data_IF_538781556543
#
_entry.id   IF_538781556543
#
_cell.length_a   1.000
_cell.length_b   1.000
_cell.length_c   1.000
_cell.angle_alpha   90.00
_cell.angle_beta   90.00
_cell.angle_gamma   90.00
#
_symmetry.space_group_name_H-M   'P 1'
#
loop_
_entity.id
_entity.type
_entity.pdbx_description
1 polymer ?
#
# COMPACT_ATOMS: atom_id res chain seq x y z
N UNK A 1 23.07 -39.80 119.02
CA UNK A 1 24.47 -39.76 118.22
C UNK A 1 24.97 -38.09 118.38
N UNK A 2 25.67 -38.58 119.54
CA UNK A 2 27.26 -38.87 119.73
C UNK A 2 28.02 -36.90 119.07
N UNK A 3 28.09 -36.66 120.43
CA UNK A 3 29.55 -36.52 120.55
C UNK A 3 31.09 -35.62 119.87
N UNK A 4 30.87 -34.57 120.61
CA UNK A 4 32.28 -34.64 121.34
C UNK A 4 33.32 -33.90 120.34
N UNK A 5 33.97 -33.08 120.45
CA UNK A 5 35.62 -32.80 121.40
C UNK A 5 36.33 -32.70 120.08
N UNK A 6 37.94 -31.85 120.26
CA UNK A 6 38.43 -31.28 121.10
C UNK A 6 38.96 -29.97 120.54
N UNK A 7 39.65 -28.80 120.79
CA UNK A 7 40.54 -28.13 121.48
C UNK A 7 41.73 -27.72 120.85
N UNK A 8 42.51 -26.89 121.33
CA UNK A 8 43.63 -26.44 121.20
C UNK A 8 43.93 -25.68 120.20
N UNK A 9 44.44 -24.26 120.28
CA UNK A 9 45.20 -23.63 121.03
C UNK A 9 45.72 -22.23 121.20
N UNK A 10 46.09 -21.69 122.35
CA UNK A 10 46.85 -20.73 122.91
C UNK A 10 47.05 -19.08 122.15
N UNK A 11 46.40 -18.22 122.41
CA UNK A 11 47.21 -17.54 123.37
C UNK A 11 46.41 -16.43 123.56
N UNK A 12 46.56 -15.94 125.15
CA UNK A 12 45.57 -14.28 125.42
C UNK A 12 46.98 -13.56 126.21
N UNK A 13 46.83 -12.45 125.32
CA UNK A 13 47.31 -11.08 126.03
C UNK A 13 46.21 -10.36 126.04
N UNK A 14 45.77 -10.54 126.99
CA UNK A 14 44.75 -8.66 127.33
C UNK A 14 45.78 -7.97 127.87
N UNK A 15 46.06 -6.36 126.99
CA UNK A 15 46.62 -5.38 126.97
C UNK A 15 45.85 -4.05 126.60
N UNK A 16 44.88 -4.06 127.77
CA UNK A 16 44.05 -2.52 128.09
C UNK A 16 43.60 -1.88 126.24
N UNK A 17 42.92 -2.56 125.60
CA UNK A 17 41.51 -1.67 125.18
C UNK A 17 41.46 -0.54 125.89
N UNK A 18 42.14 0.62 125.58
CA UNK A 18 41.86 2.03 126.10
C UNK A 18 40.50 2.18 125.70
N UNK A 19 39.64 3.21 127.00
CA UNK A 19 38.52 3.70 126.25
C UNK A 19 38.50 4.07 124.39
N UNK A 20 40.07 5.15 124.06
CA UNK A 20 40.24 5.70 122.82
C UNK A 20 39.81 4.42 121.45
N UNK A 21 40.37 3.04 121.95
CA UNK A 21 40.20 2.30 120.85
C UNK A 21 38.50 1.30 120.74
N UNK A 22 37.31 2.08 121.89
CA UNK A 22 36.07 1.95 121.61
C UNK A 22 35.45 3.24 120.79
N UNK A 23 35.92 4.31 121.10
CA UNK A 23 35.73 5.38 120.45
C UNK A 23 35.76 5.34 119.24
N UNK A 24 37.62 5.06 118.78
CA UNK A 24 38.05 5.07 117.91
C UNK A 24 37.16 3.46 117.05
N UNK A 25 36.85 2.81 117.07
CA UNK A 25 36.20 1.75 116.67
C UNK A 25 34.40 2.18 116.39
N UNK A 26 33.73 2.89 117.27
CA UNK A 26 32.93 3.77 116.58
C UNK A 26 32.66 4.87 114.98
N UNK A 27 34.12 5.40 115.75
CA UNK A 27 34.34 6.50 114.67
C UNK A 27 34.49 5.75 113.39
N UNK A 28 35.34 5.08 113.47
CA UNK A 28 35.72 3.88 111.82
C UNK A 28 34.28 3.29 111.45
N UNK A 29 33.49 2.44 112.53
CA UNK A 29 32.12 2.44 111.72
C UNK A 29 31.16 3.68 111.23
N UNK A 30 31.03 4.28 111.97
CA UNK A 30 30.73 5.75 111.48
C UNK A 30 31.24 6.39 109.90
N UNK A 31 32.86 6.20 109.62
CA UNK A 31 33.27 6.60 108.61
C UNK A 31 33.06 5.92 107.62
N UNK A 32 32.94 4.44 107.76
CA UNK A 32 32.52 3.20 106.70
C UNK A 32 31.11 3.76 106.45
N UNK A 33 29.99 3.64 107.23
CA UNK A 33 28.65 3.76 106.52
C UNK A 33 28.54 5.38 106.32
N UNK A 34 29.24 5.97 106.47
CA UNK A 34 29.01 7.36 105.41
C UNK A 34 29.50 7.09 103.94
N UNK A 35 30.90 6.41 103.96
CA UNK A 35 31.83 5.87 103.32
C UNK A 35 30.97 5.40 102.27
N UNK A 36 30.36 4.05 103.04
CA UNK A 36 29.53 3.04 102.32
C UNK A 36 28.18 3.90 101.68
N UNK A 37 27.47 4.66 102.54
CA UNK A 37 26.69 5.86 101.53
C UNK A 37 26.94 6.76 101.09
N UNK A 38 27.97 7.35 100.68
CA UNK A 38 28.66 8.19 98.99
C UNK A 38 28.62 6.99 98.29
N UNK A 39 29.59 6.03 98.40
CA UNK A 39 29.84 4.96 97.46
C UNK A 39 28.34 4.30 96.64
N UNK A 40 27.10 4.06 97.60
CA UNK A 40 26.19 3.82 97.27
C UNK A 40 25.16 4.82 96.27
N UNK A 41 25.20 6.40 96.94
CA UNK A 41 24.81 7.37 96.36
C UNK A 41 25.51 7.67 95.26
N UNK A 42 26.92 7.43 94.76
CA UNK A 42 27.60 7.65 93.87
C UNK A 42 27.70 6.67 92.79
N UNK A 43 27.59 5.45 93.24
CA UNK A 43 26.86 4.25 92.07
C UNK A 43 25.52 4.35 91.28
N UNK A 44 24.22 5.26 92.19
CA UNK A 44 23.11 5.31 91.93
C UNK A 44 23.19 6.74 91.06
N UNK A 45 23.90 7.96 91.54
CA UNK A 45 23.92 9.16 90.88
C UNK A 45 24.96 8.64 89.55
N UNK A 46 26.04 7.79 89.39
CA UNK A 46 26.12 7.62 88.17
C UNK A 46 26.03 6.58 87.55
N UNK A 47 25.52 5.53 88.00
CA UNK A 47 24.63 3.94 87.45
C UNK A 47 23.18 4.37 86.76
N UNK A 48 22.57 5.04 87.20
CA UNK A 48 21.54 5.38 86.80
C UNK A 48 21.41 6.07 85.24
N UNK A 49 22.42 7.54 85.01
CA UNK A 49 22.12 7.28 83.65
C UNK A 49 23.38 6.58 82.90
N UNK A 50 24.02 6.01 83.25
CA UNK A 50 24.96 4.96 82.55
C UNK A 50 23.73 4.10 81.84
N UNK A 51 23.11 3.52 82.42
CA UNK A 51 22.45 3.10 81.66
C UNK A 51 20.82 3.23 80.89
N UNK A 52 20.49 4.50 81.46
CA UNK A 52 19.65 4.91 80.46
C UNK A 52 20.54 5.48 79.26
N UNK A 53 21.59 6.38 79.48
CA UNK A 53 22.55 6.31 77.85
C UNK A 53 22.64 5.23 77.07
N UNK A 54 23.04 4.16 77.81
CA UNK A 54 23.61 2.48 77.22
C UNK A 54 21.87 1.93 76.56
N UNK A 55 20.65 2.33 76.97
CA UNK A 55 19.93 1.19 76.83
C UNK A 55 18.88 1.94 75.82
N UNK A 56 18.62 3.43 76.26
CA UNK A 56 17.20 3.74 75.98
C UNK A 56 18.12 4.90 74.51
N UNK A 57 18.93 5.08 73.91
CA UNK A 57 19.56 5.58 72.99
C UNK A 57 19.61 5.03 72.17
N UNK A 58 20.13 3.98 71.67
CA UNK A 58 19.49 2.79 70.71
C UNK A 58 18.75 2.52 70.40
N UNK A 59 17.60 2.08 71.41
CA UNK A 59 15.99 2.47 71.01
C UNK A 59 15.82 3.09 70.28
N UNK A 60 15.99 4.48 70.36
CA UNK A 60 15.81 5.60 69.82
C UNK A 60 16.19 5.83 68.27
N UNK A 61 18.04 5.44 67.88
CA UNK A 61 18.68 5.93 67.07
C UNK A 61 17.71 4.28 66.02
N UNK A 62 17.00 3.36 66.48
CA UNK A 62 16.62 1.60 65.59
C UNK A 62 15.23 2.16 65.54
N UNK A 63 14.04 3.19 66.28
CA UNK A 63 13.18 3.67 65.83
C UNK A 63 13.16 4.58 64.63
N UNK A 64 14.28 5.43 64.72
CA UNK A 64 14.47 5.83 63.56
C UNK A 64 14.87 5.71 62.60
N UNK A 65 15.61 4.56 62.49
CA UNK A 65 15.83 3.64 61.57
C UNK A 65 14.98 2.87 60.74
N UNK A 66 14.10 2.66 61.38
CA UNK A 66 12.73 1.63 61.09
C UNK A 66 11.79 2.59 60.65
N UNK A 67 11.27 3.60 61.21
CA UNK A 67 10.99 4.50 60.07
C UNK A 67 10.91 5.07 58.49
N UNK A 68 12.78 5.40 58.75
CA UNK A 68 13.49 5.52 57.17
C UNK A 68 13.47 4.53 56.80
N UNK A 69 13.45 3.07 56.99
CA UNK A 69 12.94 1.94 56.22
C UNK A 69 11.82 1.74 55.62
N UNK A 70 10.51 1.93 56.55
CA UNK A 70 8.99 1.97 56.34
C UNK A 70 9.18 2.99 55.51
N UNK A 71 9.36 4.49 55.68
CA UNK A 71 9.38 5.29 54.50
C UNK A 71 9.70 5.08 52.98
N UNK A 72 11.53 4.39 53.11
CA UNK A 72 11.95 3.49 51.51
C UNK A 72 11.37 2.71 50.77
N UNK A 73 10.22 1.95 52.07
CA UNK A 73 9.50 0.49 51.33
C UNK A 73 8.26 0.95 50.62
N UNK A 74 7.46 2.11 51.39
CA UNK A 74 6.50 3.16 51.28
C UNK A 74 6.56 3.64 50.03
N UNK A 75 7.63 4.54 49.68
CA UNK A 75 8.58 4.80 48.31
C UNK A 75 8.60 4.16 47.26
N UNK A 76 9.14 2.68 47.75
CA UNK A 76 9.78 1.70 46.50
C UNK A 76 7.97 1.48 46.18
N UNK A 77 7.39 0.81 46.80
CA UNK A 77 6.16 -0.03 46.60
C UNK A 77 5.34 1.23 45.62
N UNK A 78 5.05 2.31 46.20
CA UNK A 78 4.57 3.48 45.43
C UNK A 78 5.19 3.83 43.90
N UNK A 79 6.78 3.62 43.55
CA UNK A 79 7.47 3.79 42.46
C UNK A 79 7.18 2.31 41.77
N UNK A 80 6.74 1.29 42.31
CA UNK A 80 7.05 -0.11 41.25
C UNK A 80 5.48 -0.30 40.49
N UNK A 81 4.62 0.84 41.27
CA UNK A 81 3.11 0.93 41.00
C UNK A 81 2.58 1.20 39.89
N UNK A 82 3.35 2.60 40.32
CA UNK A 82 3.60 3.59 38.87
C UNK A 82 4.22 2.99 37.34
N UNK A 83 5.27 2.20 38.12
CA UNK A 83 6.09 1.75 36.80
C UNK A 83 4.89 -0.01 36.09
N UNK A 84 4.40 -0.42 37.32
CA UNK A 84 3.43 -1.25 36.54
C UNK A 84 2.24 -0.30 35.79
N UNK A 85 1.70 0.48 36.20
CA UNK A 85 0.71 1.57 35.77
C UNK A 85 1.10 1.72 33.86
N UNK A 86 2.34 2.22 33.80
CA UNK A 86 2.85 2.87 32.97
C UNK A 86 3.89 1.92 31.73
N UNK A 87 3.90 0.99 32.45
CA UNK A 87 4.13 -0.52 31.74
C UNK A 87 2.80 -0.87 30.65
N UNK A 88 1.49 -0.88 31.66
CA UNK A 88 0.24 -1.28 31.11
C UNK A 88 -0.58 -0.20 30.01
N UNK A 89 -0.07 1.25 30.14
CA UNK A 89 -0.53 2.13 29.33
C UNK A 89 0.25 1.87 28.28
N UNK A 90 1.92 1.57 27.73
CA UNK A 90 2.15 1.45 26.86
C UNK A 90 2.38 0.10 26.02
N UNK A 91 1.76 -1.31 26.72
CA UNK A 91 1.43 -2.10 26.66
C UNK A 91 0.16 -2.20 25.34
N UNK A 92 -0.86 -1.50 26.21
CA UNK A 92 -1.69 -1.13 25.18
C UNK A 92 -1.85 -0.30 24.07
N UNK A 93 -1.21 0.78 24.39
CA UNK A 93 -0.65 1.50 23.40
C UNK A 93 0.25 0.79 21.74
N UNK A 94 1.16 -0.19 22.31
CA UNK A 94 1.76 -1.37 21.51
C UNK A 94 0.85 -2.04 21.08
N UNK A 95 -0.05 -2.73 21.40
CA UNK A 95 -1.79 -3.60 21.30
C UNK A 95 -2.32 -3.11 19.79
N UNK A 96 -2.46 -1.51 20.35
CA UNK A 96 -3.10 -0.80 19.50
C UNK A 96 -2.56 -0.77 18.34
N UNK A 97 -1.42 -0.62 18.20
CA UNK A 97 -0.24 0.26 16.90
C UNK A 97 -0.31 -1.41 16.09
N UNK A 98 -0.50 -2.84 17.08
CA UNK A 98 -0.61 -3.76 16.47
C UNK A 98 -1.16 -3.97 15.51
N UNK A 99 -2.69 -3.70 16.18
CA UNK A 99 -4.17 -3.98 15.14
C UNK A 99 -4.02 -3.39 14.17
N UNK A 100 -4.16 -1.76 14.40
CA UNK A 100 -3.71 -0.77 13.20
C UNK A 100 -2.59 -1.51 12.07
N UNK A 101 -1.69 -1.67 12.23
CA UNK A 101 -0.91 -2.73 11.37
C UNK A 101 -1.23 -3.83 10.45
N UNK A 102 -1.75 -4.39 11.25
CA UNK A 102 -2.63 -5.55 10.97
C UNK A 102 -4.01 -5.15 9.89
N UNK A 103 -4.54 -4.41 10.50
CA UNK A 103 -5.50 -3.57 9.18
C UNK A 103 -4.92 -3.00 7.96
N UNK A 104 -3.84 -2.45 8.18
CA UNK A 104 -3.20 -1.58 7.20
C UNK A 104 -2.60 -2.52 6.12
N UNK A 105 -1.92 -3.64 6.89
CA UNK A 105 -1.13 -5.17 5.66
C UNK A 105 -2.34 -5.52 5.22
N UNK A 106 -3.78 -5.95 5.69
CA UNK A 106 -4.71 -6.68 4.82
C UNK A 106 -5.34 -6.17 4.13
N UNK A 107 -5.63 -4.20 4.51
CA UNK A 107 -5.89 -3.53 3.20
C UNK A 107 -4.90 -3.63 2.12
N UNK A 108 -3.88 -3.48 2.48
CA UNK A 108 -2.65 -3.15 0.91
C UNK A 108 -3.16 -4.80 0.40
N UNK A 109 -2.93 -5.92 1.07
CA UNK A 109 -2.95 -7.47 0.38
C UNK A 109 -4.14 -6.99 -0.15
N UNK A 110 -5.56 -6.93 0.10
CA UNK A 110 -6.72 -6.95 -0.76
C UNK A 110 -6.19 -5.40 -1.83
N UNK A 111 -5.81 -4.74 -1.54
CA UNK A 111 -5.81 -3.93 -3.24
C UNK A 111 -4.62 -4.70 -3.99
N UNK A 112 -3.48 -5.41 -3.55
CA UNK A 112 -2.67 -6.05 -4.76
C UNK A 112 -3.26 -7.57 -5.23
N UNK A 113 -4.63 -8.09 -4.26
CA UNK A 113 -4.82 -8.87 -4.94
C UNK A 113 -5.58 -8.28 -6.03
N UNK A 114 -6.78 -7.16 -6.05
CA UNK A 114 -7.32 -6.27 -6.89
C UNK A 114 -6.37 -6.16 -8.43
N UNK A 115 -5.20 -5.31 -7.81
CA UNK A 115 -4.12 -5.34 -8.80
C UNK A 115 -4.07 -6.34 -9.67
N UNK A 116 -3.70 -7.52 -9.23
CA UNK A 116 -3.32 -8.66 -10.26
C UNK A 116 -4.80 -8.56 -11.04
N UNK A 117 -6.02 -8.96 -10.17
CA UNK A 117 -7.55 -8.95 -11.45
C UNK A 117 -6.96 -8.32 -12.50
N UNK A 118 -6.65 -6.93 -11.73
CA UNK A 118 -7.07 -5.62 -13.25
C UNK A 118 -5.69 -6.14 -14.23
N UNK A 119 -4.58 -6.55 -13.89
CA UNK A 119 -3.33 -6.96 -14.81
C UNK A 119 -4.38 -7.87 -15.68
N UNK A 120 -4.74 -9.11 -14.95
CA UNK A 120 -4.84 -10.29 -15.99
C UNK A 120 -5.96 -9.95 -17.24
N UNK A 121 -7.11 -9.07 -16.57
CA UNK A 121 -7.88 -8.73 -16.78
C UNK A 121 -7.35 -7.91 -18.59
N UNK A 122 -5.94 -6.82 -18.07
CA UNK A 122 -5.95 -5.81 -19.33
C UNK A 122 -4.80 -7.39 -20.08
N UNK A 123 -4.19 -7.93 -19.51
CA UNK A 123 -3.75 -9.19 -20.79
C UNK A 123 -4.30 -9.87 -21.56
N UNK A 124 -6.05 -10.03 -21.02
CA UNK A 124 -6.61 -10.56 -22.17
C UNK A 124 -7.23 -9.98 -23.06
N UNK A 125 -7.45 -8.41 -22.41
CA UNK A 125 -7.75 -7.90 -23.81
C UNK A 125 -6.96 -7.18 -24.48
N UNK A 126 -5.23 -7.27 -24.41
CA UNK A 126 -4.29 -6.83 -24.98
C UNK A 126 -4.38 -8.24 -26.13
N UNK A 127 -4.69 -9.55 -25.68
CA UNK A 127 -4.64 -10.31 -26.64
C UNK A 127 -5.72 -11.15 -27.38
N UNK A 128 -6.69 -10.27 -26.92
CA UNK A 128 -7.81 -9.99 -27.84
C UNK A 128 -7.74 -8.80 -29.17
N UNK A 129 -6.76 -7.96 -28.54
CA UNK A 129 -6.46 -6.77 -29.42
C UNK A 129 -5.47 -7.16 -30.72
N UNK A 130 -5.00 -8.33 -30.55
CA UNK A 130 -3.36 -8.61 -31.33
C UNK A 130 -4.66 -9.88 -32.22
N UNK A 131 -5.24 -10.46 -31.66
CA UNK A 131 -5.95 -11.24 -32.24
C UNK A 131 -6.60 -10.27 -33.66
N UNK A 132 -7.24 -9.40 -33.26
CA UNK A 132 -8.28 -8.45 -33.97
C UNK A 132 -7.23 -8.02 -34.92
N UNK A 133 -6.15 -7.37 -34.32
CA UNK A 133 -4.95 -6.93 -35.40
C UNK A 133 -4.83 -7.80 -36.97
N UNK A 134 -3.96 -9.13 -35.99
CA UNK A 134 -3.92 -10.28 -37.01
C UNK A 134 -5.30 -10.60 -38.09
N UNK A 135 -6.28 -10.44 -37.85
CA UNK A 135 -7.71 -10.44 -38.60
C UNK A 135 -7.66 -9.49 -39.52
N UNK A 136 -7.31 -8.24 -38.96
CA UNK A 136 -7.44 -6.95 -40.07
C UNK A 136 -6.45 -6.71 -41.14
N UNK A 137 -4.99 -7.36 -40.58
CA UNK A 137 -3.97 -7.81 -41.84
C UNK A 137 -4.46 -9.09 -42.83
N UNK A 138 -5.39 -9.82 -42.03
CA UNK A 138 -5.06 -11.20 -43.03
C UNK A 138 -6.41 -10.51 -44.11
N UNK A 139 -7.16 -9.87 -43.62
CA UNK A 139 -8.64 -9.29 -44.68
C UNK A 139 -7.97 -8.42 -45.35
N UNK A 140 -6.86 -7.34 -44.76
CA UNK A 140 -6.23 -6.21 -46.04
C UNK A 140 -5.53 -6.96 -46.86
N UNK A 141 -4.76 -8.06 -46.64
CA UNK A 141 -4.33 -9.40 -47.71
C UNK A 141 -5.51 -9.73 -48.71
N UNK A 142 -6.52 -10.01 -48.26
CA UNK A 142 -7.58 -11.11 -48.85
C UNK A 142 -8.30 -9.62 -50.09
N UNK A 143 -8.31 -8.46 -49.56
CA UNK A 143 -8.48 -7.25 -50.21
C UNK A 143 -7.93 -7.36 -51.43
N UNK A 144 -6.17 -7.22 -50.98
CA UNK A 144 -5.57 -7.08 -51.96
C UNK A 144 -5.59 -7.91 -53.42
N UNK A 145 -5.59 -9.29 -53.02
CA UNK A 145 -5.94 -10.51 -53.74
C UNK A 145 -6.96 -10.23 -54.85
N UNK A 146 -8.31 -9.81 -54.24
CA UNK A 146 -9.42 -9.59 -54.50
C UNK A 146 -9.40 -8.00 -56.13
N UNK A 147 -8.44 -7.20 -55.14
CA UNK A 147 -8.46 -6.30 -56.52
C UNK A 147 -7.43 -6.52 -57.89
N UNK A 148 -6.47 -7.41 -57.34
CA UNK A 148 -5.62 -8.12 -58.55
C UNK A 148 -6.39 -8.93 -59.18
N UNK A 149 -7.15 -9.66 -58.78
CA UNK A 149 -7.99 -10.71 -59.68
C UNK A 149 -9.22 -9.95 -60.66
N UNK A 150 -9.60 -8.26 -59.86
CA UNK A 150 -10.26 -7.83 -60.56
C UNK A 150 -9.78 -7.31 -61.75
N UNK A 151 -9.05 -6.65 -61.69
CA UNK A 151 -7.67 -5.68 -62.51
C UNK A 151 -7.39 -7.09 -63.48
N UNK A 152 -7.33 -8.23 -63.44
CA UNK A 152 -6.85 -9.48 -64.31
C UNK A 152 -8.63 -9.83 -65.11
N UNK A 153 -9.43 -9.40 -64.25
CA UNK A 153 -10.40 -9.61 -65.01
C UNK A 153 -10.85 -8.20 -65.91
N UNK A 154 -10.37 -6.99 -65.47
CA UNK A 154 -11.09 -6.15 -66.33
C UNK A 154 -9.42 -6.36 -67.48
N UNK A 155 -8.44 -6.61 -67.21
CA UNK A 155 -7.81 -6.89 -68.78
C UNK A 155 -8.19 -8.10 -69.36
N UNK A 156 -8.90 -9.13 -69.23
CA UNK A 156 -9.61 -10.25 -69.57
C UNK A 156 -10.63 -9.53 -70.64
N UNK A 157 -11.76 -9.01 -69.98
CA UNK A 157 -12.56 -8.21 -70.45
C UNK A 157 -12.40 -6.79 -72.06
N UNK A 158 -11.32 -6.67 -71.73
CA UNK A 158 -10.58 -5.06 -72.45
C UNK A 158 -10.66 -6.25 -74.40
N UNK A 159 -10.15 -7.59 -74.29
CA UNK A 159 -9.65 -8.23 -75.42
C UNK A 159 -11.27 -8.67 -75.93
N UNK A 160 -12.26 -8.72 -75.42
CA UNK A 160 -13.75 -8.75 -76.05
C UNK A 160 -14.27 -7.77 -76.29
N UNK A 161 -14.69 -7.56 -77.27
CA UNK A 161 -15.74 -7.09 -78.08
C UNK A 161 -17.38 -7.33 -78.36
N UNK A 162 -17.65 -6.74 -76.76
CA UNK A 162 -19.05 -6.82 -76.68
C UNK A 162 -19.69 -8.12 -76.00
N UNK A 163 -20.67 -7.62 -75.28
CA UNK A 163 -21.18 -6.74 -74.63
C UNK A 163 -20.28 -6.17 -73.27
N UNK A 164 -19.24 -6.03 -73.65
CA UNK A 164 -18.01 -5.59 -71.99
C UNK A 164 -18.22 -4.32 -71.98
N UNK A 165 -18.60 -3.36 -71.71
CA UNK A 165 -18.94 -2.18 -71.74
C UNK A 165 -19.47 -2.02 -70.46
N UNK A 166 -20.41 -2.58 -70.45
CA UNK A 166 -21.03 -2.12 -68.92
C UNK A 166 -21.15 -2.79 -68.30
N UNK A 167 -20.21 -4.11 -68.58
CA UNK A 167 -19.91 -5.26 -67.59
C UNK A 167 -18.16 -4.52 -66.97
N UNK A 168 -17.74 -3.78 -68.05
CA UNK A 168 -16.74 -3.27 -67.32
C UNK A 168 -16.72 -1.97 -66.27
N UNK A 169 -17.76 -1.41 -67.20
CA UNK A 169 -18.58 -0.44 -66.07
C UNK A 169 -18.32 -0.67 -64.41
N UNK A 170 -19.47 -2.01 -64.46
CA UNK A 170 -19.39 -2.59 -62.92
C UNK A 170 -17.88 -2.76 -62.65
N UNK A 171 -16.92 -3.04 -63.05
CA UNK A 171 -16.06 -4.02 -62.76
C UNK A 171 -14.76 -2.96 -62.05
N UNK A 172 -15.15 -1.82 -62.55
CA UNK A 172 -14.01 -0.32 -62.37
C UNK A 172 -14.96 -0.33 -61.14
N UNK A 173 -16.47 0.21 -61.15
CA UNK A 173 -17.26 0.93 -60.01
C UNK A 173 -16.87 -0.57 -58.78
N UNK A 174 -16.83 -1.84 -59.19
CA UNK A 174 -16.21 -2.85 -57.53
C UNK A 174 -15.15 -2.77 -56.99
N UNK A 175 -13.80 -2.52 -58.08
CA UNK A 175 -12.63 -1.41 -57.97
C UNK A 175 -12.49 -0.49 -57.05
N UNK A 176 -13.48 0.29 -57.52
CA UNK A 176 -13.50 1.83 -56.26
C UNK A 176 -13.87 1.51 -55.41
N UNK A 177 -15.23 0.71 -55.06
CA UNK A 177 -15.49 0.29 -53.73
C UNK A 177 -14.72 -0.04 -52.81
N UNK A 178 -13.60 -0.93 -53.49
CA UNK A 178 -12.39 -2.05 -53.10
C UNK A 178 -11.81 -1.23 -52.19
N UNK A 179 -10.93 -0.04 -53.06
CA UNK A 179 -9.85 0.95 -52.70
C UNK A 179 -10.46 1.68 -51.89
N UNK A 180 -12.02 2.06 -51.93
CA UNK A 180 -12.72 3.05 -50.73
C UNK A 180 -12.51 2.84 -49.52
N UNK A 181 -12.92 1.27 -49.26
CA UNK A 181 -12.90 0.06 -48.38
C UNK A 181 -11.53 0.21 -47.71
N UNK A 182 -10.17 0.12 -48.77
CA UNK A 182 -8.90 -0.22 -48.25
C UNK A 182 -9.00 1.01 -47.34
N UNK A 183 -9.10 2.21 -48.18
CA UNK A 183 -9.17 3.46 -47.24
C UNK A 183 -9.38 3.95 -45.90
N UNK A 184 -10.81 3.34 -45.99
CA UNK A 184 -11.12 3.37 -44.57
C UNK A 184 -10.73 2.29 -43.50
N UNK A 185 -9.64 0.81 -44.12
CA UNK A 185 -9.45 0.41 -43.24
C UNK A 185 -8.12 1.12 -42.73
N UNK A 186 -6.79 1.99 -43.50
CA UNK A 186 -6.33 2.26 -43.28
C UNK A 186 -6.09 3.53 -42.65
N UNK A 187 -7.53 4.10 -42.58
CA UNK A 187 -7.91 5.30 -41.32
C UNK A 187 -7.85 4.94 -40.14
N UNK A 188 -8.31 3.68 -39.53
CA UNK A 188 -8.56 2.84 -38.76
C UNK A 188 -7.29 1.87 -38.03
N UNK A 189 -6.30 2.24 -38.86
CA UNK A 189 -5.01 1.61 -38.53
C UNK A 189 -3.91 3.00 -38.52
N UNK A 190 -4.40 3.77 -38.38
CA UNK A 190 -3.73 5.58 -38.38
C UNK A 190 -2.73 5.59 -39.69
N UNK A 191 -2.85 5.04 -40.77
CA UNK A 191 -1.96 4.97 -42.28
C UNK A 191 -2.31 6.00 -42.80
N UNK A 192 -2.21 7.03 -42.69
CA UNK A 192 -2.97 8.37 -43.32
C UNK A 192 -2.10 8.64 -44.36
N UNK A 193 -1.00 7.92 -45.36
CA UNK A 193 -0.18 7.58 -46.17
C UNK A 193 -1.02 7.31 -47.25
N UNK A 194 -1.37 5.90 -47.17
CA UNK A 194 -1.68 4.78 -47.76
C UNK A 194 -2.77 5.31 -47.47
N UNK A 195 -3.55 5.70 -46.43
CA UNK A 195 -5.47 5.87 -47.14
C UNK A 195 -5.17 7.07 -48.15
N UNK A 196 -4.68 7.52 -48.22
CA UNK A 196 -4.51 9.34 -49.09
C UNK A 196 -4.19 8.52 -50.49
N UNK A 197 -3.54 7.30 -50.88
CA UNK A 197 -2.87 6.50 -51.96
C UNK A 197 -4.09 6.02 -52.26
N UNK A 198 -4.78 5.35 -51.37
CA UNK A 198 -5.88 4.28 -51.91
C UNK A 198 -7.10 5.38 -52.22
N UNK A 199 -7.58 6.43 -51.50
CA UNK A 199 -8.26 7.21 -52.08
C UNK A 199 -8.00 8.39 -53.56
N UNK A 200 -6.50 8.36 -53.77
CA UNK A 200 -6.35 8.36 -55.10
C UNK A 200 -6.74 8.09 -56.39
N UNK A 201 -6.11 6.91 -55.88
CA UNK A 201 -6.60 5.71 -56.84
C UNK A 201 -7.75 5.43 -56.98
N UNK A 202 -8.91 5.46 -56.28
CA UNK A 202 -10.14 5.24 -56.59
C UNK A 202 -10.97 6.46 -57.61
N UNK A 203 -10.06 7.67 -56.81
CA UNK A 203 -10.65 8.62 -57.77
C UNK A 203 -10.15 8.86 -59.44
N UNK A 204 -9.05 8.27 -59.43
CA UNK A 204 -8.25 8.16 -60.94
C UNK A 204 -9.45 7.04 -61.48
N UNK A 205 -9.49 5.91 -61.04
CA UNK A 205 -10.19 5.08 -61.69
C UNK A 205 -11.82 5.16 -62.37
N UNK A 206 -12.17 6.13 -61.08
CA UNK A 206 -13.36 6.70 -61.05
C UNK A 206 -13.46 7.69 -62.43
N UNK A 207 -12.84 8.02 -62.66
CA UNK A 207 -12.50 9.63 -63.37
C UNK A 207 -12.14 8.72 -64.64
N UNK A 208 -11.20 8.32 -65.16
CA UNK A 208 -11.23 7.23 -66.21
C UNK A 208 -12.41 6.67 -66.52
N UNK A 209 -13.08 6.01 -65.90
CA UNK A 209 -14.34 5.50 -66.78
C UNK A 209 -15.27 6.21 -66.89
N UNK A 210 -15.38 7.81 -67.27
CA UNK A 210 -16.25 8.65 -67.44
C UNK A 210 -15.75 9.01 -69.04
N UNK A 211 -14.15 9.10 -69.13
CA UNK A 211 -13.55 9.24 -70.46
C UNK A 211 -13.95 8.03 -71.47
N UNK A 212 -14.36 6.99 -70.79
CA UNK A 212 -14.47 5.69 -71.79
C UNK A 212 -15.71 5.88 -73.11
N UNK A 213 -16.77 6.27 -71.77
CA UNK A 213 -18.04 6.04 -72.02
C UNK A 213 -18.96 7.40 -72.74
N UNK A 214 -17.92 8.64 -73.08
CA UNK A 214 -18.17 10.17 -73.41
C UNK A 214 -19.26 10.32 -72.92
N UNK A 215 -19.66 9.86 -72.16
CA UNK A 215 -21.04 10.48 -71.19
C UNK A 215 -20.57 11.01 -69.86
N UNK A 216 -21.01 12.29 -69.45
CA UNK A 216 -21.17 12.72 -68.17
C UNK A 216 -21.93 12.31 -67.06
N UNK A 217 -21.64 11.31 -66.25
CA UNK A 217 -22.80 10.75 -65.22
C UNK A 217 -22.65 11.64 -64.46
N UNK A 218 -23.80 12.23 -63.73
CA UNK A 218 -23.97 13.07 -62.27
C UNK A 218 -23.74 12.61 -60.88
N UNK A 219 -23.50 11.24 -60.74
CA UNK A 219 -23.31 9.75 -59.75
C UNK A 219 -22.22 10.16 -59.50
N UNK A 220 -20.97 9.67 -60.88
CA UNK A 220 -19.84 9.66 -60.53
C UNK A 220 -19.20 10.92 -60.23
N UNK A 221 -19.97 11.99 -60.49
CA UNK A 221 -18.65 13.22 -60.16
C UNK A 221 -19.42 13.47 -59.10
N UNK A 222 -20.78 13.67 -58.37
CA UNK A 222 -21.06 13.78 -57.15
C UNK A 222 -20.12 12.56 -55.85
N UNK A 223 -19.57 11.01 -56.86
CA UNK A 223 -18.77 10.62 -55.83
C UNK A 223 -16.75 11.21 -55.83
N UNK A 224 -16.99 11.63 -56.94
CA UNK A 224 -15.37 11.86 -57.50
C UNK A 224 -15.18 13.31 -56.17
N UNK A 225 -16.79 14.06 -56.40
CA UNK A 225 -16.17 15.05 -55.59
C UNK A 225 -16.06 15.13 -53.59
N UNK A 226 -17.01 14.13 -53.49
CA UNK A 226 -16.59 13.20 -52.07
C UNK A 226 -15.49 12.90 -51.83
N UNK A 227 -14.72 11.87 -53.04
CA UNK A 227 -13.08 11.81 -52.85
C UNK A 227 -12.28 12.61 -52.59
N UNK A 228 -12.44 13.98 -53.69
CA UNK A 228 -12.01 14.95 -53.04
C UNK A 228 -11.86 15.63 -51.88
N UNK A 229 -12.92 16.05 -51.06
CA UNK A 229 -12.85 16.24 -50.09
C UNK A 229 -12.45 15.68 -48.86
N UNK A 230 -12.64 14.19 -48.82
CA UNK A 230 -11.93 13.00 -48.39
C UNK A 230 -10.34 13.39 -48.33
N UNK A 231 -9.66 13.32 -49.52
CA UNK A 231 -8.66 13.38 -49.87
C UNK A 231 -8.14 14.78 -49.17
N UNK A 232 -8.61 15.86 -49.14
CA UNK A 232 -8.20 17.36 -48.51
C UNK A 232 -8.36 17.05 -47.03
N UNK A 233 -9.07 16.08 -46.32
CA UNK A 233 -9.44 16.28 -44.80
C UNK A 233 -8.79 15.12 -43.91
N UNK A 234 -7.88 14.08 -45.43
CA UNK A 234 -6.76 12.67 -45.19
C UNK A 234 -6.01 12.60 -43.56
N UNK A 235 -5.68 14.08 -44.07
CA UNK A 235 -4.29 14.45 -42.69
C UNK A 235 -4.12 15.25 -41.56
N UNK A 236 -5.77 16.12 -41.90
CA UNK A 236 -5.83 16.97 -40.95
C UNK A 236 -6.78 16.70 -40.35
N UNK A 237 -8.46 15.99 -40.77
CA UNK A 237 -9.25 15.68 -40.25
C UNK A 237 -9.52 14.46 -40.53
N UNK A 238 -9.13 13.09 -40.13
CA UNK A 238 -9.12 11.72 -40.58
C UNK A 238 -10.74 10.92 -40.35
N UNK A 239 -11.25 11.79 -39.44
CA UNK A 239 -12.59 11.46 -38.67
C UNK A 239 -13.57 12.01 -40.31
N UNK A 240 -13.98 13.36 -40.76
CA UNK A 240 -14.31 13.40 -41.33
C UNK A 240 -14.13 13.05 -42.72
N UNK A 241 -12.79 13.00 -42.93
CA UNK A 241 -12.25 12.26 -44.50
C UNK A 241 -13.17 10.99 -44.58
N UNK A 242 -13.01 9.61 -42.79
CA UNK A 242 -13.56 8.38 -42.89
C UNK A 242 -14.98 8.99 -43.55
N UNK A 243 -15.69 9.87 -42.55
CA UNK A 243 -17.54 9.85 -43.31
C UNK A 243 -17.73 10.43 -44.34
N UNK A 244 -16.54 11.58 -45.11
CA UNK A 244 -16.94 11.08 -46.82
C UNK A 244 -16.52 10.39 -47.57
N UNK A 245 -15.49 9.23 -47.03
CA UNK A 245 -15.50 8.01 -47.48
C UNK A 245 -16.44 6.96 -47.23
N UNK A 246 -17.41 6.90 -46.33
CA UNK A 246 -18.42 6.42 -45.98
C UNK A 246 -19.60 7.15 -47.00
N UNK A 247 -20.24 8.13 -47.31
CA UNK A 247 -20.61 8.93 -48.34
C UNK A 247 -20.61 8.49 -49.80
N UNK A 248 -19.01 8.48 -50.19
CA UNK A 248 -18.87 8.35 -51.65
C UNK A 248 -19.31 6.40 -51.60
N UNK A 249 -18.77 5.53 -50.81
CA UNK A 249 -18.73 4.42 -50.40
C UNK A 249 -20.59 4.28 -51.12
N UNK A 250 -21.41 4.99 -50.21
CA UNK A 250 -23.07 4.48 -50.07
C UNK A 250 -23.41 5.05 -51.57
N UNK A 251 -22.75 6.00 -52.26
CA UNK A 251 -23.49 6.53 -53.77
C UNK A 251 -23.12 5.54 -54.41
N UNK A 252 -21.55 4.92 -54.16
CA UNK A 252 -21.36 3.87 -55.08
C UNK A 252 -22.08 2.46 -55.48
N UNK A 253 -22.47 2.26 -54.35
CA UNK A 253 -23.19 1.20 -53.87
C UNK A 253 -24.80 1.51 -54.66
N UNK A 254 -25.43 2.36 -54.54
CA UNK A 254 -26.46 3.03 -55.45
C UNK A 254 -26.45 3.02 -56.87
N UNK A 255 -25.10 3.62 -57.76
CA UNK A 255 -24.82 3.79 -58.88
C UNK A 255 -24.29 2.10 -59.06
N UNK A 256 -24.27 1.19 -59.06
CA UNK A 256 -23.99 -0.45 -58.89
C UNK A 256 -25.14 -0.61 -59.19
N UNK A 257 -26.31 -0.22 -58.60
CA UNK A 257 -27.81 -1.37 -58.87
C UNK A 257 -28.38 -1.22 -59.96
N UNK A 258 -28.78 -2.37 -60.82
CA UNK A 258 -28.99 -2.68 -61.85
C UNK A 258 -30.58 -1.73 -62.30
N UNK A 259 -30.44 -0.95 -63.01
CA UNK A 259 -31.83 -0.89 -63.18
C UNK A 259 -32.51 -1.47 -64.00
N UNK A 260 -33.82 -1.61 -63.69
CA UNK A 260 -34.68 -2.37 -63.94
C UNK A 260 -35.38 -2.53 -65.35
N UNK A 261 -34.97 -3.64 -66.16
CA UNK A 261 -35.81 -3.60 -67.84
C UNK A 261 -36.52 -3.31 -67.85
N UNK A 262 -37.33 -2.12 -68.51
CA UNK A 262 -38.04 -1.28 -69.02
C UNK A 262 -38.70 -2.21 -70.25
N UNK A 263 -39.43 -3.28 -70.24
CA UNK A 263 -39.65 -4.18 -71.33
C UNK A 263 -41.22 -3.09 -71.87
N UNK A 264 -40.48 -2.16 -72.45
CA UNK A 264 -41.77 -1.20 -73.24
C UNK A 264 -42.43 -2.64 -74.13
N UNK A 265 -43.97 -2.76 -74.20
CA UNK A 265 -44.53 -4.04 -74.87
C UNK A 265 -44.64 -2.80 -76.53
N UNK A 266 -43.90 -3.58 -77.52
CA UNK A 266 -44.22 -2.94 -79.52
C UNK A 266 -45.63 -3.41 -79.15
N UNK A 267 -46.42 -2.56 -79.73
CA UNK A 267 -47.85 -2.81 -80.14
C UNK A 267 -48.16 -3.38 -81.09
#
# INVERSE_FOLDING_TARGET
>A
MENETEVAEQVNEQGQVSAFSRVMRFILRLIFVVVFGIVLGAALYLGVPALYRSTIEPMRANTERIEELQESLAMGFSTSEKQVEQLGERLVEAEGRLAEQIETTAALQAELDGIGEVLDDQASKISRLTILSNQLEAITADLDETIARVELLEVTLSEVEFPAVEFRRQVRMISAMTMITKARLWLIQDNLGQAAEEISAARELLANSMVDTNVVDDEITQIIERLDLALADVRTMPIVAADELEIAWKLLVEATNPQPFTLTPTP
#
